data_IF_788111453271
#
_entry.id   IF_788111453271
#
_cell.length_a   1.000
_cell.length_b   1.000
_cell.length_c   1.000
_cell.angle_alpha   90.00
_cell.angle_beta   90.00
_cell.angle_gamma   90.00
#
_symmetry.space_group_name_H-M   'P 1'
#
loop_
_entity.id
_entity.type
_entity.pdbx_description
1 polymer ?
#
# COMPACT_ATOMS: atom_id res chain seq x y z
N UNK A 1 -14.80 -1.90 42.91
CA UNK A 1 -16.42 -1.50 43.50
C UNK A 1 -16.55 -2.82 44.41
N UNK A 2 -17.02 -4.47 43.49
CA UNK A 2 -17.92 -4.74 44.49
C UNK A 2 -17.23 -5.16 45.38
N UNK A 3 -16.20 -5.58 45.69
CA UNK A 3 -15.08 -5.99 46.56
C UNK A 3 -15.36 -5.21 47.94
N UNK A 4 -16.02 -3.87 47.72
CA UNK A 4 -15.85 -2.53 48.86
C UNK A 4 -17.63 -2.64 49.40
N UNK A 5 -18.17 -3.23 48.48
CA UNK A 5 -19.53 -3.04 48.83
C UNK A 5 -20.04 -4.54 49.35
N UNK A 6 -19.59 -5.75 48.89
CA UNK A 6 -19.54 -6.57 49.51
C UNK A 6 -18.87 -7.03 50.53
N UNK A 7 -17.43 -6.26 50.88
CA UNK A 7 -16.80 -6.91 51.91
C UNK A 7 -17.20 -5.38 53.47
N UNK A 8 -17.25 -4.49 52.78
CA UNK A 8 -17.75 -3.29 54.02
C UNK A 8 -19.01 -2.75 54.02
N UNK A 9 -19.99 -3.52 53.57
CA UNK A 9 -21.18 -3.26 53.38
C UNK A 9 -21.91 -2.24 52.89
N UNK A 10 -20.83 -0.95 52.13
CA UNK A 10 -21.68 0.11 51.68
C UNK A 10 -21.73 -0.28 50.70
N UNK A 11 -23.11 1.16 50.36
CA UNK A 11 -24.04 1.64 49.17
C UNK A 11 -22.80 1.58 47.90
N UNK A 12 -23.36 1.27 46.46
CA UNK A 12 -22.76 1.52 45.20
C UNK A 12 -22.53 2.90 45.27
N UNK A 13 -23.84 3.69 45.88
CA UNK A 13 -23.49 5.46 45.74
C UNK A 13 -22.05 5.64 46.82
N UNK A 14 -21.98 5.32 47.32
CA UNK A 14 -21.43 5.33 49.09
C UNK A 14 -19.81 5.57 47.80
N UNK A 15 -19.73 4.21 47.35
CA UNK A 15 -18.66 3.26 47.05
C UNK A 15 -18.60 4.39 45.37
N UNK A 16 -19.35 5.20 44.85
CA UNK A 16 -19.04 5.87 43.48
C UNK A 16 -18.29 7.18 43.85
N UNK A 17 -18.92 7.73 45.46
CA UNK A 17 -18.86 9.03 45.65
C UNK A 17 -17.07 8.89 46.63
N UNK A 18 -16.88 7.67 46.82
CA UNK A 18 -14.83 7.67 47.41
C UNK A 18 -14.05 7.60 46.62
N UNK A 19 -14.41 7.25 45.15
CA UNK A 19 -13.29 6.57 44.22
C UNK A 19 -13.63 7.80 43.20
N UNK A 20 -14.80 8.92 43.16
CA UNK A 20 -15.66 9.96 42.43
C UNK A 20 -15.48 9.59 40.93
N UNK A 21 -16.13 8.87 40.83
CA UNK A 21 -16.64 7.39 39.63
C UNK A 21 -18.43 7.70 39.54
N UNK A 22 -18.54 8.44 38.46
CA UNK A 22 -20.27 8.46 37.79
C UNK A 22 -20.87 6.97 38.22
N UNK A 23 -22.02 7.42 38.83
CA UNK A 23 -22.84 6.01 39.08
C UNK A 23 -23.38 5.25 37.95
N UNK A 24 -23.85 6.40 36.93
CA UNK A 24 -23.59 5.42 35.56
C UNK A 24 -22.79 4.57 34.60
N UNK A 25 -21.57 4.83 35.25
CA UNK A 25 -19.69 4.12 34.77
C UNK A 25 -19.93 3.06 35.35
N UNK A 26 -20.47 2.85 37.04
CA UNK A 26 -20.67 1.76 37.43
C UNK A 26 -21.72 0.78 37.18
N UNK A 27 -22.92 1.09 36.77
CA UNK A 27 -23.81 0.70 36.34
C UNK A 27 -23.55 0.41 35.03
N UNK A 28 -22.90 0.97 34.38
CA UNK A 28 -23.12 0.31 33.23
C UNK A 28 -22.29 -1.26 32.72
N UNK A 29 -23.28 -1.75 32.45
CA UNK A 29 -23.01 -3.21 31.29
C UNK A 29 -23.40 -3.58 30.20
N UNK A 30 -21.83 -3.49 29.46
CA UNK A 30 -21.59 -3.78 28.35
C UNK A 30 -22.52 -4.39 27.48
N UNK A 31 -23.16 -3.80 26.60
CA UNK A 31 -24.16 -4.31 25.53
C UNK A 31 -23.50 -5.43 24.46
N UNK A 32 -23.87 -6.76 24.74
CA UNK A 32 -22.87 -7.50 23.74
C UNK A 32 -23.82 -7.55 22.62
N UNK A 33 -23.40 -7.80 21.49
CA UNK A 33 -24.22 -7.41 20.19
C UNK A 33 -24.16 -9.19 19.19
N UNK A 34 -25.31 -9.05 19.18
CA UNK A 34 -25.18 -10.70 18.60
C UNK A 34 -24.05 -10.73 17.45
N UNK A 35 -23.85 -9.52 16.36
CA UNK A 35 -22.90 -9.74 15.68
C UNK A 35 -21.69 -9.75 15.89
N UNK A 36 -21.04 -9.73 17.10
CA UNK A 36 -20.10 -9.72 17.58
C UNK A 36 -18.96 -10.75 17.16
N UNK A 37 -19.27 -11.95 17.39
CA UNK A 37 -18.63 -12.81 17.58
C UNK A 37 -18.23 -13.37 16.01
N UNK A 38 -19.30 -13.44 14.90
CA UNK A 38 -19.41 -13.27 13.66
C UNK A 38 -18.31 -12.59 12.63
N UNK A 39 -17.93 -11.37 13.61
CA UNK A 39 -17.40 -10.09 13.02
C UNK A 39 -15.99 -10.12 13.29
N UNK A 40 -15.81 -10.97 14.76
CA UNK A 40 -14.49 -11.41 15.39
C UNK A 40 -13.81 -12.80 14.30
N UNK A 41 -14.67 -13.73 14.22
CA UNK A 41 -14.19 -15.03 13.21
C UNK A 41 -13.56 -14.05 11.54
N UNK A 42 -14.40 -13.31 11.45
CA UNK A 42 -14.25 -12.99 10.15
C UNK A 42 -13.15 -11.90 10.09
N UNK A 43 -12.86 -11.30 11.39
CA UNK A 43 -11.94 -10.43 11.19
C UNK A 43 -10.32 -11.53 11.54
N UNK A 44 -9.98 -12.15 12.13
CA UNK A 44 -9.32 -13.14 12.10
C UNK A 44 -8.85 -13.70 10.74
N UNK A 45 -9.70 -14.30 10.14
CA UNK A 45 -9.34 -14.91 8.99
C UNK A 45 -8.66 -13.93 7.84
N UNK A 46 -9.60 -12.83 7.77
CA UNK A 46 -8.77 -11.83 6.97
C UNK A 46 -7.27 -11.34 7.32
N UNK A 47 -7.14 -11.26 8.70
CA UNK A 47 -6.05 -10.79 9.41
C UNK A 47 -4.82 -12.68 9.05
N UNK A 48 -4.98 -13.37 8.80
CA UNK A 48 -4.97 -14.87 8.48
C UNK A 48 -4.09 -14.74 7.38
N UNK A 49 -5.41 -14.10 6.56
CA UNK A 49 -4.95 -14.28 4.85
C UNK A 49 -4.21 -13.24 4.54
N UNK A 50 -3.89 -11.65 5.46
CA UNK A 50 -3.39 -10.64 5.19
C UNK A 50 -2.51 -10.25 6.10
N UNK A 51 -1.30 -10.88 6.89
CA UNK A 51 -0.97 -10.81 7.90
C UNK A 51 -0.12 -9.42 8.03
N UNK A 52 0.33 -8.54 7.36
CA UNK A 52 1.06 -7.04 7.26
C UNK A 52 -0.21 -5.84 6.91
N UNK A 53 -1.30 -6.26 7.21
CA UNK A 53 -2.40 -5.49 6.79
C UNK A 53 -3.05 -5.14 8.79
N UNK A 54 -3.19 -3.50 8.48
CA UNK A 54 -3.78 -2.94 9.86
C UNK A 54 -5.00 -2.73 10.47
N UNK A 55 -5.50 -2.64 11.18
CA UNK A 55 -7.07 -2.58 11.37
C UNK A 55 -7.50 -1.89 10.41
N UNK A 56 -6.98 -0.92 9.95
CA UNK A 56 -7.66 0.13 8.94
C UNK A 56 -7.92 -0.41 7.77
N UNK A 57 -6.87 -1.54 7.04
CA UNK A 57 -6.95 -2.21 5.99
C UNK A 57 -8.11 -3.15 5.69
N UNK A 58 -7.96 -4.26 6.87
CA UNK A 58 -8.40 -5.14 7.44
C UNK A 58 -10.44 -4.55 7.65
N UNK A 59 -10.64 -2.78 8.50
CA UNK A 59 -11.97 -2.56 8.42
C UNK A 59 -12.62 -2.53 6.97
N UNK A 60 -11.44 -1.64 5.90
CA UNK A 60 -11.93 -1.70 4.48
C UNK A 60 -12.35 -2.99 3.97
N UNK A 61 -11.83 -4.11 4.30
CA UNK A 61 -12.07 -5.50 3.58
C UNK A 61 -13.32 -6.01 4.12
N UNK A 62 -13.30 -6.09 5.55
CA UNK A 62 -14.81 -6.06 6.18
C UNK A 62 -16.25 -5.57 5.92
N UNK A 63 -15.53 -4.09 5.30
CA UNK A 63 -16.53 -3.58 5.00
C UNK A 63 -17.03 -4.08 2.98
N UNK A 64 -15.70 -4.52 2.41
CA UNK A 64 -16.20 -4.78 0.96
C UNK A 64 -17.17 -6.00 0.98
N UNK A 65 -16.84 -6.85 2.43
CA UNK A 65 -17.82 -8.36 2.69
C UNK A 65 -18.80 -8.09 2.93
N UNK A 66 -19.55 -6.56 2.82
CA UNK A 66 -20.56 -6.04 3.50
C UNK A 66 -21.11 -6.11 4.63
N UNK A 67 -20.22 -6.33 5.74
CA UNK A 67 -20.37 -5.38 7.35
C UNK A 67 -20.73 -4.32 7.43
N UNK A 68 -21.67 -3.95 7.96
CA UNK A 68 -21.76 -2.33 8.53
C UNK A 68 -21.17 -2.14 9.62
N UNK A 69 -20.04 -1.65 9.99
CA UNK A 69 -19.54 -1.62 10.96
C UNK A 69 -18.59 -0.21 11.21
N UNK A 70 -18.94 0.18 12.42
CA UNK A 70 -17.60 0.97 12.75
C UNK A 70 -16.23 0.91 13.00
N UNK A 71 -15.49 1.81 12.63
CA UNK A 71 -14.30 1.08 12.60
C UNK A 71 -13.30 1.17 13.94
N UNK A 72 -13.98 2.23 14.78
CA UNK A 72 -13.61 2.16 16.32
C UNK A 72 -14.09 0.72 17.20
N UNK A 73 -15.33 0.14 16.00
CA UNK A 73 -15.32 -1.33 16.82
C UNK A 73 -14.35 -2.22 16.30
N UNK A 74 -13.80 -2.31 15.34
CA UNK A 74 -12.78 -3.42 13.97
C UNK A 74 -11.77 -2.93 15.10
N UNK A 75 -11.20 -1.80 15.43
CA UNK A 75 -10.24 -1.39 15.99
C UNK A 75 -9.92 -2.17 17.35
N UNK A 76 -11.07 -2.11 18.47
CA UNK A 76 -11.19 -2.73 19.43
C UNK A 76 -10.98 -3.97 19.49
N UNK A 77 -11.90 -4.62 18.14
CA UNK A 77 -11.68 -6.34 18.38
C UNK A 77 -10.36 -6.53 17.68
N UNK A 78 -9.99 -5.85 17.04
CA UNK A 78 -8.47 -5.50 16.57
C UNK A 78 -7.17 -6.62 17.48
N UNK A 79 -7.42 -5.30 18.58
CA UNK A 79 -6.44 -5.12 19.72
C UNK A 79 -7.00 -6.16 20.78
N UNK A 80 -8.62 -6.84 21.28
CA UNK A 80 -8.35 -7.86 22.06
C UNK A 80 -8.14 -9.06 21.60
N UNK A 81 -8.11 -9.44 20.24
CA UNK A 81 -7.41 -10.44 19.17
C UNK A 81 -5.80 -10.28 19.43
N UNK A 82 -5.12 -9.43 20.20
CA UNK A 82 -3.77 -9.35 19.84
C UNK A 82 -3.05 -9.62 18.57
N UNK A 83 -4.14 -9.31 17.14
CA UNK A 83 -3.67 -9.16 15.22
C UNK A 83 -2.80 -7.35 15.60
N UNK A 84 -2.22 -6.79 16.79
CA UNK A 84 -1.46 -5.70 16.25
C UNK A 84 -0.32 -5.91 15.96
N UNK A 85 0.10 -5.03 14.93
CA UNK A 85 1.48 -5.51 14.07
C UNK A 85 2.64 -4.59 14.71
N UNK A 86 3.89 -5.46 15.18
CA UNK A 86 4.83 -4.54 15.89
C UNK A 86 5.16 -3.36 14.90
N UNK A 87 5.26 -2.24 15.89
CA UNK A 87 5.53 -0.66 15.16
C UNK A 87 7.33 -1.07 15.32
N UNK A 88 7.83 -0.72 14.33
CA UNK A 88 8.88 -0.27 14.92
C UNK A 88 8.75 1.62 14.52
N UNK A 89 10.05 1.91 16.20
CA UNK A 89 9.82 3.06 15.73
C UNK A 89 10.69 3.69 15.26
N UNK A 90 9.95 4.44 14.55
CA UNK A 90 10.82 5.61 13.54
C UNK A 90 11.21 6.47 14.37
N UNK A 91 12.94 6.83 14.49
CA UNK A 91 13.90 8.04 14.59
C UNK A 91 13.50 9.18 13.80
N UNK A 92 13.24 10.22 15.02
CA UNK A 92 12.38 11.58 14.45
C UNK A 92 13.95 11.69 13.61
N UNK A 93 13.67 11.80 11.88
CA UNK A 93 14.57 12.20 10.83
C UNK A 93 14.39 14.03 11.47
N UNK A 94 15.49 14.45 11.48
CA UNK A 94 15.66 15.99 11.72
C UNK A 94 14.93 16.41 10.28
N UNK A 95 13.95 17.15 10.44
CA UNK A 95 13.67 17.62 8.71
C UNK A 95 14.56 18.19 8.18
N UNK A 96 15.21 17.81 7.14
CA UNK A 96 16.03 18.63 6.04
C UNK A 96 15.02 19.96 5.55
N UNK A 97 15.60 20.94 5.95
CA UNK A 97 15.28 22.66 5.39
C UNK A 97 15.57 23.03 4.32
N UNK A 98 16.15 22.00 3.42
CA UNK A 98 15.66 22.20 1.65
C UNK A 98 14.32 21.14 1.35
N UNK A 99 13.48 21.42 1.12
CA UNK A 99 12.08 20.72 0.41
C UNK A 99 12.03 20.83 -1.09
N UNK A 100 12.92 19.75 -1.68
CA UNK A 100 12.86 20.36 -3.01
C UNK A 100 11.58 20.18 -3.66
N UNK A 101 10.99 20.64 -4.99
CA UNK A 101 9.91 20.31 -5.41
C UNK A 101 10.40 19.43 -6.33
N UNK A 102 10.00 17.61 -6.15
CA UNK A 102 9.55 16.45 -6.70
C UNK A 102 8.34 17.08 -7.65
N UNK A 103 8.37 16.69 -8.67
CA UNK A 103 7.24 17.11 -9.47
C UNK A 103 6.16 16.11 -9.29
N UNK A 104 4.76 17.49 -8.88
CA UNK A 104 3.50 16.21 -8.45
C UNK A 104 2.49 15.64 -9.76
N UNK A 105 2.74 14.57 -9.77
CA UNK A 105 1.86 13.98 -10.85
C UNK A 105 0.15 14.33 -10.36
N UNK A 106 -0.45 14.67 -11.57
CA UNK A 106 -1.85 15.15 -11.91
C UNK A 106 -2.37 14.37 -12.42
N UNK A 107 -2.06 13.13 -13.02
CA UNK A 107 -3.07 12.11 -13.77
C UNK A 107 -2.37 11.16 -14.25
N UNK A 108 -3.46 9.95 -14.54
CA UNK A 108 -2.46 8.85 -14.91
C UNK A 108 -1.91 9.30 -16.12
N UNK A 109 -1.24 8.52 -16.19
CA UNK A 109 0.49 8.32 -17.06
C UNK A 109 1.29 10.07 -16.92
N UNK A 110 0.89 10.30 -16.04
CA UNK A 110 1.91 12.09 -16.42
C UNK A 110 3.64 11.47 -15.90
N UNK A 111 3.44 11.04 -14.75
CA UNK A 111 4.95 10.30 -13.71
C UNK A 111 4.59 9.20 -13.85
N UNK A 112 6.01 8.08 -14.47
CA UNK A 112 6.30 7.04 -14.05
C UNK A 112 7.27 6.90 -12.73
N UNK A 113 7.13 6.16 -12.24
CA UNK A 113 8.70 5.61 -11.02
C UNK A 113 9.02 4.25 -11.37
N UNK A 114 10.32 4.47 -11.70
CA UNK A 114 10.56 2.89 -11.47
C UNK A 114 12.44 2.49 -10.48
N UNK A 115 12.40 1.57 -10.20
CA UNK A 115 13.70 1.32 -9.15
C UNK A 115 14.11 -0.48 -9.54
N UNK A 116 14.91 -0.81 -8.91
CA UNK A 116 15.59 -2.14 -8.62
C UNK A 116 15.27 -3.24 -7.14
N UNK A 117 14.65 -3.85 -7.20
CA UNK A 117 14.81 -4.85 -6.01
C UNK A 117 15.69 -6.18 -6.13
N UNK A 118 16.49 -6.68 -4.73
CA UNK A 118 16.85 -7.45 -5.46
C UNK A 118 16.81 -8.92 -4.49
N UNK A 119 16.60 -10.02 -4.44
CA UNK A 119 16.52 -11.14 -3.44
C UNK A 119 17.28 -12.35 -3.94
N UNK A 120 17.19 -13.46 -3.51
CA UNK A 120 17.57 -14.79 -4.04
C UNK A 120 16.74 -15.82 -3.86
N UNK A 121 17.00 -16.99 -4.45
CA UNK A 121 16.01 -18.08 -4.69
C UNK A 121 16.92 -19.09 -3.81
N UNK A 122 16.52 -20.22 -2.91
CA UNK A 122 16.65 -21.47 -2.41
C UNK A 122 18.26 -21.60 -2.66
N UNK A 123 18.45 -21.87 -4.01
CA UNK A 123 19.58 -22.13 -4.71
C UNK A 123 20.76 -20.72 -4.42
N UNK A 124 20.83 -20.40 -3.44
CA UNK A 124 21.36 -18.73 -3.38
C UNK A 124 21.71 -18.07 -4.88
N UNK A 125 21.14 -18.18 -6.00
CA UNK A 125 21.26 -17.35 -6.84
C UNK A 125 20.21 -16.44 -6.79
N UNK A 126 21.03 -15.50 -7.05
CA UNK A 126 20.29 -14.28 -7.17
C UNK A 126 19.32 -13.61 -8.04
N UNK A 127 18.41 -13.36 -7.65
CA UNK A 127 17.24 -12.52 -8.96
C UNK A 127 16.98 -10.55 -8.64
N UNK A 128 16.69 -10.18 -10.12
CA UNK A 128 16.47 -8.80 -9.54
C UNK A 128 15.19 -8.58 -10.36
N UNK A 129 14.57 -7.80 -9.80
CA UNK A 129 13.14 -6.89 -9.90
C UNK A 129 13.66 -5.84 -10.38
N UNK A 130 13.05 -5.15 -11.80
CA UNK A 130 12.50 -3.75 -11.71
C UNK A 130 10.83 -3.94 -12.08
N UNK A 131 11.19 -2.79 -11.21
CA UNK A 131 9.52 -2.48 -10.53
C UNK A 131 9.61 -0.88 -10.88
N UNK A 132 8.11 -0.51 -11.92
CA UNK A 132 7.16 0.31 -12.44
C UNK A 132 5.86 0.70 -11.52
N UNK A 133 5.93 2.17 -11.31
CA UNK A 133 4.50 2.07 -10.74
C UNK A 133 4.59 3.42 -11.44
N UNK A 134 2.70 3.64 -11.48
CA UNK A 134 2.34 4.82 -11.87
C UNK A 134 2.14 5.88 -10.85
N UNK A 135 2.54 7.55 -10.11
CA UNK A 135 2.96 8.02 -9.17
C UNK A 135 1.30 8.57 -8.73
N UNK A 136 0.54 8.70 -9.68
CA UNK A 136 -0.87 9.24 -9.55
C UNK A 136 -1.58 8.17 -9.04
N UNK A 137 -2.38 7.31 -9.61
CA UNK A 137 -2.82 6.26 -9.58
C UNK A 137 -2.68 4.74 -8.56
N UNK A 138 -1.21 5.64 -8.49
CA UNK A 138 -0.40 4.10 -7.42
C UNK A 138 -0.58 2.43 -8.02
N UNK A 139 -0.82 2.93 -9.39
CA UNK A 139 -0.82 1.45 -9.73
C UNK A 139 0.73 0.81 -10.01
N UNK A 140 0.96 -0.70 -9.81
CA UNK A 140 2.23 -1.57 -10.02
C UNK A 140 1.55 -1.79 -11.66
N UNK A 141 2.56 -0.82 -12.84
CA UNK A 141 2.21 -1.26 -13.97
C UNK A 141 3.13 -2.60 -14.34
N UNK A 142 4.43 -2.86 -14.16
CA UNK A 142 4.81 -4.19 -14.33
C UNK A 142 5.89 -4.42 -12.69
N UNK A 143 6.34 -5.47 -13.12
CA UNK A 143 7.10 -5.93 -12.23
C UNK A 143 7.89 -7.28 -12.86
N UNK A 144 9.36 -6.95 -13.25
CA UNK A 144 9.91 -8.11 -14.25
C UNK A 144 10.79 -8.43 -13.28
N UNK A 145 10.69 -9.90 -13.12
CA UNK A 145 11.98 -10.87 -12.30
C UNK A 145 12.37 -11.67 -13.28
N UNK A 146 14.25 -11.49 -13.23
CA UNK A 146 14.97 -12.42 -13.96
C UNK A 146 16.23 -12.11 -13.25
N UNK A 147 17.33 -12.59 -13.58
CA UNK A 147 18.69 -12.98 -12.87
C UNK A 147 19.67 -11.62 -13.11
N UNK A 148 19.11 -10.84 -14.72
CA UNK A 148 19.75 -9.77 -14.93
C UNK A 148 19.06 -9.47 -16.11
N UNK A 149 19.42 -7.80 -15.61
CA UNK A 149 18.46 -7.02 -16.61
C UNK A 149 19.43 -5.83 -16.65
N UNK A 150 19.62 -5.97 -18.01
CA UNK A 150 20.02 -4.46 -18.51
C UNK A 150 19.52 -3.34 -18.49
N UNK A 151 19.91 -2.51 -19.99
CA UNK A 151 19.25 -1.35 -19.72
C UNK A 151 18.21 -1.85 -21.26
N UNK A 152 18.60 -2.37 -22.07
CA UNK A 152 17.72 -3.00 -23.19
C UNK A 152 16.82 -3.55 -23.37
N UNK A 153 16.46 -4.27 -22.13
CA UNK A 153 15.87 -5.33 -21.41
C UNK A 153 14.61 -4.42 -20.40
N UNK A 154 15.28 -3.22 -19.84
CA UNK A 154 14.64 -2.03 -18.96
C UNK A 154 13.46 -1.68 -20.30
N UNK A 155 14.00 -1.14 -21.82
CA UNK A 155 13.37 -0.48 -22.81
C UNK A 155 12.48 -1.21 -23.11
N UNK A 156 12.73 -2.60 -23.36
CA UNK A 156 11.82 -3.32 -24.07
C UNK A 156 10.28 -3.65 -22.84
N UNK A 157 10.77 -3.84 -21.35
CA UNK A 157 9.30 -4.15 -21.17
C UNK A 157 8.73 -2.53 -20.60
N UNK A 158 9.50 -1.49 -20.82
CA UNK A 158 8.73 -0.15 -20.83
C UNK A 158 7.90 0.23 -22.26
N UNK A 159 8.66 -0.71 -23.58
CA UNK A 159 7.81 -0.60 -24.82
C UNK A 159 6.28 -1.35 -24.53
N UNK A 160 6.76 -2.84 -24.09
CA UNK A 160 4.82 -3.87 -23.13
C UNK A 160 4.41 -2.68 -22.82
N UNK A 161 4.64 -2.12 -21.25
CA UNK A 161 3.98 -1.40 -20.46
C UNK A 161 3.20 -0.21 -21.23
N UNK A 162 4.18 0.55 -22.21
CA UNK A 162 3.56 1.68 -23.47
C UNK A 162 2.29 1.19 -23.79
N UNK A 163 2.11 0.19 -24.69
CA UNK A 163 1.51 -0.57 -25.65
C UNK A 163 0.34 -0.87 -24.70
N UNK A 164 0.30 -1.17 -23.01
CA UNK A 164 -0.96 -1.89 -22.83
C UNK A 164 -1.66 -0.27 -22.05
N UNK A 165 -0.71 0.56 -21.65
CA UNK A 165 -1.12 1.26 -20.25
C UNK A 165 -1.02 2.57 -20.70
N UNK A 166 -0.41 2.92 -21.79
CA UNK A 166 -0.35 4.81 -22.33
C UNK A 166 1.10 4.75 -21.93
N UNK A 167 1.13 5.89 -22.52
CA UNK A 167 2.69 6.79 -23.02
C UNK A 167 2.70 7.28 -21.62
N UNK A 168 3.52 7.60 -20.46
CA UNK A 168 4.15 8.47 -19.59
C UNK A 168 4.76 9.78 -20.38
N UNK A 169 4.80 11.21 -19.66
CA UNK A 169 5.29 12.53 -19.95
C UNK A 169 6.64 12.31 -19.01
N UNK A 170 7.09 11.68 -17.80
CA UNK A 170 8.18 11.24 -17.36
C UNK A 170 8.32 9.91 -16.35
N UNK A 171 9.34 9.71 -16.23
CA UNK A 171 9.65 8.37 -15.82
C UNK A 171 10.81 8.89 -14.35
N UNK A 172 10.56 8.74 -13.41
CA UNK A 172 11.50 8.77 -12.33
C UNK A 172 12.13 7.51 -12.16
N UNK A 173 13.95 7.53 -11.75
CA UNK A 173 14.79 6.67 -11.72
C UNK A 173 16.14 7.21 -10.94
N UNK A 174 16.78 6.43 -10.50
CA UNK A 174 18.06 6.55 -9.43
C UNK A 174 18.87 6.46 -10.44
N UNK A 175 20.08 7.11 -9.72
CA UNK A 175 21.58 6.87 -11.00
C UNK A 175 22.36 5.72 -10.89
N UNK A 176 21.38 4.45 -10.95
CA UNK A 176 21.87 2.99 -11.24
C UNK A 176 22.24 2.86 -12.79
N UNK A 177 23.38 2.24 -12.66
CA UNK A 177 24.05 1.88 -14.22
C UNK A 177 23.58 1.38 -15.01
N UNK A 178 21.81 0.99 -14.75
CA UNK A 178 20.81 0.40 -15.73
C UNK A 178 20.13 0.92 -16.58
N UNK A 179 19.97 1.91 -15.66
CA UNK A 179 19.32 3.70 -15.67
C UNK A 179 19.91 4.44 -16.69
N UNK A 180 21.60 5.10 -16.24
CA UNK A 180 22.07 5.68 -16.86
C UNK A 180 23.27 5.29 -17.96
N UNK A 181 22.91 4.59 -18.24
CA UNK A 181 22.81 3.94 -20.06
C UNK A 181 22.26 4.45 -20.97
N UNK A 182 23.12 4.50 -21.97
CA UNK A 182 22.87 5.04 -23.04
C UNK A 182 21.51 4.82 -24.16
N UNK A 183 21.39 2.88 -23.49
CA UNK A 183 19.81 2.34 -23.97
C UNK A 183 18.87 3.15 -24.03
N UNK A 184 18.28 3.70 -22.33
CA UNK A 184 17.35 3.77 -21.92
C UNK A 184 17.42 5.86 -22.82
N UNK A 185 18.41 6.56 -22.38
CA UNK A 185 18.26 7.93 -23.14
C UNK A 185 17.90 7.60 -24.59
N UNK A 186 18.32 6.62 -25.23
CA UNK A 186 17.76 6.77 -26.98
C UNK A 186 16.80 6.20 -26.96
N UNK A 187 16.32 5.35 -26.26
CA UNK A 187 14.37 5.17 -25.94
C UNK A 187 13.72 6.05 -25.76
N UNK A 188 13.78 7.05 -24.28
CA UNK A 188 13.25 7.87 -23.97
C UNK A 188 13.19 8.96 -25.13
N UNK A 189 14.18 9.59 -25.71
CA UNK A 189 13.84 10.43 -26.81
C UNK A 189 13.41 10.02 -27.96
N UNK A 190 13.14 8.90 -28.42
CA UNK A 190 12.68 8.27 -29.30
C UNK A 190 11.48 8.49 -28.77
N UNK A 191 10.72 8.13 -27.86
CA UNK A 191 9.51 8.14 -27.72
C UNK A 191 9.05 9.86 -26.73
N UNK A 192 9.89 10.76 -26.93
CA UNK A 192 9.92 11.99 -26.00
C UNK A 192 9.23 12.06 -24.47
N UNK A 193 9.94 11.23 -24.35
CA UNK A 193 9.55 10.80 -22.68
C UNK A 193 10.37 11.51 -21.95
N UNK A 194 10.74 12.41 -20.71
CA UNK A 194 11.38 12.73 -20.08
C UNK A 194 12.14 11.68 -19.10
N UNK A 195 13.06 11.86 -19.09
CA UNK A 195 14.12 10.90 -18.03
C UNK A 195 14.58 12.09 -16.57
N UNK A 196 14.04 11.66 -15.31
CA UNK A 196 14.28 12.91 -14.12
C UNK A 196 15.32 11.64 -12.94
N UNK A 197 16.19 12.19 -13.16
CA UNK A 197 17.23 11.14 -12.23
C UNK A 197 16.99 11.82 -10.85
N UNK A 198 17.52 11.14 -10.17
CA UNK A 198 17.35 12.21 -8.36
C UNK A 198 18.31 12.12 -8.15
N UNK A 199 18.45 13.30 -7.14
CA UNK A 199 19.44 13.54 -7.06
C UNK A 199 20.51 12.77 -5.45
N UNK A 200 21.80 12.74 -6.10
CA UNK A 200 22.57 12.02 -5.08
C UNK A 200 22.19 12.28 -3.80
N UNK A 201 21.99 11.07 -2.92
CA UNK A 201 21.72 11.43 -1.60
C UNK A 201 20.15 11.87 -1.30
N UNK A 202 19.44 12.10 -2.09
CA UNK A 202 18.08 12.72 -2.04
C UNK A 202 16.56 11.58 -2.30
N UNK A 203 17.02 10.30 -1.91
CA UNK A 203 16.03 9.48 -2.02
C UNK A 203 14.56 9.48 -1.93
N UNK A 204 14.02 10.75 -0.80
CA UNK A 204 12.49 11.15 -0.72
C UNK A 204 12.12 11.69 -2.11
N UNK A 205 12.54 12.10 -3.51
CA UNK A 205 12.39 11.97 -4.57
C UNK A 205 12.00 11.33 -5.47
N UNK A 206 12.32 9.84 -5.05
CA UNK A 206 11.76 8.56 -5.39
C UNK A 206 11.26 7.63 -4.29
N UNK A 207 10.33 8.57 -3.74
CA UNK A 207 9.52 8.25 -2.38
C UNK A 207 8.66 7.15 -2.31
N UNK A 208 7.65 7.31 -3.78
CA UNK A 208 6.78 6.86 -4.14
C UNK A 208 7.12 4.71 -4.23
N UNK A 209 8.04 4.77 -5.07
CA UNK A 209 8.82 3.61 -5.64
C UNK A 209 9.67 3.07 -4.05
N UNK A 210 9.96 3.93 -3.55
CA UNK A 210 10.66 3.08 -2.32
C UNK A 210 9.38 2.64 -1.32
N UNK A 211 8.65 3.55 -1.65
CA UNK A 211 7.20 2.69 -0.04
C UNK A 211 6.59 1.52 -1.04
N UNK A 212 6.44 1.53 -2.23
CA UNK A 212 6.17 0.36 -3.24
C UNK A 212 6.83 -0.94 -2.65
N UNK A 213 8.29 -0.83 -3.16
CA UNK A 213 9.16 -1.81 -3.29
C UNK A 213 9.13 -2.31 -1.59
N UNK A 214 8.96 -1.33 -0.34
CA UNK A 214 8.72 -1.58 0.75
C UNK A 214 7.76 -2.90 1.27
N UNK A 215 6.51 -2.43 0.39
CA UNK A 215 5.08 -3.36 0.61
C UNK A 215 5.71 -4.41 -0.43
N UNK A 216 6.23 -4.56 -1.16
CA UNK A 216 6.66 -5.73 -2.08
C UNK A 216 7.58 -6.86 -1.19
N UNK A 217 8.28 -5.73 -0.38
CA UNK A 217 9.17 -6.68 0.42
C UNK A 217 8.86 -7.17 1.26
N UNK A 218 7.71 -6.21 2.10
CA UNK A 218 7.59 -6.84 3.56
C UNK A 218 5.76 -8.05 3.10
N UNK A 219 5.05 -7.68 1.99
CA UNK A 219 4.11 -8.41 1.86
C UNK A 219 4.39 -9.72 0.56
N UNK A 220 4.86 -9.40 0.22
CA UNK A 220 5.67 -10.75 -0.98
C UNK A 220 6.92 -11.31 -0.34
N UNK A 221 7.96 -10.70 -0.73
CA UNK A 221 9.28 -11.21 -0.86
C UNK A 221 9.52 -12.03 0.71
N UNK A 222 9.62 -11.28 1.61
CA UNK A 222 9.72 -11.62 3.14
C UNK A 222 8.60 -12.99 3.71
N UNK A 223 7.40 -12.63 2.57
CA UNK A 223 6.20 -14.14 3.19
C UNK A 223 6.91 -15.17 2.61
N UNK A 224 7.84 -15.22 1.78
CA UNK A 224 7.65 -16.46 0.40
C UNK A 224 9.51 -16.75 0.53
N UNK A 225 9.27 -18.31 0.68
CA UNK A 225 10.61 -18.94 0.23
C UNK A 225 10.35 -19.64 -1.31
N UNK A 226 11.81 -18.51 -2.54
CA UNK A 226 11.78 -19.15 -3.56
C UNK A 226 12.23 -20.55 -4.13
N UNK A 227 11.53 -21.53 -4.41
CA UNK A 227 12.16 -22.30 -5.28
C UNK A 227 13.19 -22.15 -6.29
N UNK A 228 12.46 -21.82 -7.32
CA UNK A 228 12.99 -21.11 -8.84
C UNK A 228 12.56 -19.91 -9.61
N UNK A 229 13.60 -19.22 -10.27
CA UNK A 229 13.05 -18.04 -10.59
C UNK A 229 11.44 -17.92 -11.31
N UNK A 230 11.60 -18.87 -11.41
CA UNK A 230 9.62 -19.30 -12.34
C UNK A 230 8.97 -19.08 -10.83
N UNK A 231 8.79 -19.87 -9.77
CA UNK A 231 7.91 -19.78 -8.52
C UNK A 231 8.02 -18.15 -8.30
N UNK A 232 9.51 -17.31 -8.14
CA UNK A 232 9.29 -16.33 -8.11
C UNK A 232 8.55 -15.18 -8.56
N UNK A 233 8.76 -15.66 -9.97
CA UNK A 233 7.92 -15.11 -11.34
C UNK A 233 6.27 -14.93 -10.64
N UNK A 234 5.90 -16.22 -10.53
CA UNK A 234 4.40 -16.58 -10.13
C UNK A 234 3.91 -15.83 -8.99
N UNK A 235 4.24 -15.86 -7.52
CA UNK A 235 4.03 -15.28 -6.56
C UNK A 235 3.94 -13.70 -6.26
N UNK A 236 5.14 -13.17 -7.46
CA UNK A 236 5.19 -11.23 -7.75
C UNK A 236 3.79 -11.35 -8.55
N UNK A 237 3.82 -12.20 -9.78
CA UNK A 237 2.42 -11.50 -10.38
C UNK A 237 0.96 -12.22 -10.04
N UNK A 238 1.39 -13.09 -8.90
CA UNK A 238 0.15 -13.20 -7.75
C UNK A 238 -0.34 -11.82 -7.17
N UNK A 239 0.87 -11.63 -6.71
CA UNK A 239 1.05 -10.49 -5.56
C UNK A 239 0.45 -8.97 -6.38
N UNK A 240 1.42 -8.78 -7.78
CA UNK A 240 1.11 -7.59 -7.97
C UNK A 240 -0.72 -6.99 -9.00
N UNK A 241 -1.49 -8.56 -8.62
CA UNK A 241 -2.67 -8.34 -9.24
C UNK A 241 -3.84 -7.97 -7.74
N UNK A 242 -3.35 -9.04 -7.03
CA UNK A 242 -3.59 -8.58 -5.35
C UNK A 242 -3.68 -6.95 -5.14
N UNK A 243 -2.48 -6.46 -5.49
CA UNK A 243 -1.91 -5.06 -5.10
C UNK A 243 -3.06 -4.09 -5.81
N UNK A 244 -3.29 -4.27 -7.19
CA UNK A 244 -3.84 -3.35 -8.17
C UNK A 244 -5.07 -3.79 -8.01
N UNK A 245 -6.04 -4.95 -7.87
CA UNK A 245 -7.29 -5.18 -7.53
C UNK A 245 -7.94 -4.79 -5.81
N UNK A 246 -6.86 -4.94 -5.24
CA UNK A 246 -7.67 -5.98 -3.76
C UNK A 246 -7.37 -4.75 -2.45
N UNK A 247 -5.75 -4.32 -3.08
CA UNK A 247 -5.13 -3.67 -1.73
C UNK A 247 -5.52 -2.28 -1.28
N UNK A 248 -6.01 -1.75 -0.07
CA UNK A 248 -6.49 -0.74 0.26
C UNK A 248 -5.04 0.46 0.20
N UNK A 249 -5.37 1.22 -0.74
CA UNK A 249 -4.45 2.76 -0.17
C UNK A 249 -4.92 3.73 0.44
N UNK A 250 -4.35 4.26 1.36
CA UNK A 250 -4.74 5.50 2.16
C UNK A 250 -4.88 6.65 1.66
N UNK A 251 -3.46 6.52 0.21
CA UNK A 251 -3.62 7.94 -0.10
C UNK A 251 -4.43 7.72 -1.37
N UNK A 252 -5.59 6.77 -1.70
CA UNK A 252 -6.39 6.64 -3.07
C UNK A 252 -8.07 6.54 -2.28
N UNK A 253 -8.05 7.54 -0.73
CA UNK A 253 -9.53 6.52 0.10
C UNK A 253 -9.69 5.56 0.02
N UNK A 254 -8.53 4.47 0.59
CA UNK A 254 -8.54 3.33 0.53
C UNK A 254 -9.24 2.83 -0.35
N UNK A 255 -9.13 3.30 -1.78
CA UNK A 255 -9.59 2.78 -2.50
C UNK A 255 -8.17 1.38 -3.13
N UNK A 256 -8.36 0.41 -3.98
CA UNK A 256 -7.34 -0.01 -4.39
C UNK A 256 -7.06 0.75 -6.04
N UNK A 257 -6.03 0.70 -6.27
CA UNK A 257 -5.56 1.04 -7.58
C UNK A 257 -6.71 1.08 -9.04
N UNK A 258 -6.51 -0.04 -9.36
CA UNK A 258 -8.04 0.20 -10.64
C UNK A 258 -9.49 0.34 -9.73
N UNK A 259 -9.66 0.26 -8.84
CA UNK A 259 -10.93 0.97 -8.17
C UNK A 259 -10.43 2.26 -8.41
N UNK A 260 -9.35 3.03 -8.06
CA UNK A 260 -9.25 4.40 -8.35
C UNK A 260 -9.74 4.86 -9.79
N UNK A 261 -8.53 3.95 -10.60
CA UNK A 261 -8.67 4.45 -11.73
C UNK A 261 -10.10 4.81 -12.08
N UNK A 262 -10.99 3.22 -11.99
CA UNK A 262 -12.48 3.23 -12.50
C UNK A 262 -13.07 4.50 -11.99
N UNK A 263 -13.08 4.58 -10.84
CA UNK A 263 -13.96 6.39 -10.35
C UNK A 263 -13.49 7.33 -10.85
N UNK A 264 -12.32 7.61 -11.11
CA UNK A 264 -11.43 9.00 -12.08
C UNK A 264 -12.03 9.08 -13.38
N UNK A 265 -12.35 7.71 -14.08
CA UNK A 265 -12.61 7.23 -15.46
C UNK A 265 -14.34 7.94 -15.23
N UNK A 266 -14.97 7.38 -14.38
CA UNK A 266 -16.64 7.71 -13.99
C UNK A 266 -17.14 9.45 -13.99
N UNK A 267 -15.54 10.24 -13.27
CA UNK A 267 -15.77 11.37 -12.84
C UNK A 267 -15.75 12.22 -14.19
N UNK A 268 -14.76 12.12 -15.11
CA UNK A 268 -15.15 12.75 -16.36
C UNK A 268 -15.62 12.57 -17.35
N UNK A 269 -16.97 13.23 -17.13
CA UNK A 269 -17.93 13.46 -18.52
C UNK A 269 -17.23 13.18 -19.27
N UNK A 270 -17.99 12.61 -20.79
CA UNK A 270 -17.51 13.08 -21.67
C UNK A 270 -18.00 14.12 -21.98
N UNK A 271 -16.95 15.18 -22.68
CA UNK A 271 -16.38 16.59 -23.15
C UNK A 271 -15.66 16.64 -24.18
N UNK A 272 -15.98 16.05 -24.71
CA UNK A 272 -15.03 15.84 -26.33
C UNK A 272 -16.17 15.00 -27.07
N UNK A 273 -17.33 15.31 -28.03
CA UNK A 273 -17.74 14.85 -28.45
C UNK A 273 -18.60 16.40 -28.96
N UNK A 274 -18.40 17.41 -29.14
CA UNK A 274 -19.26 18.24 -29.67
C UNK A 274 -18.44 19.71 -30.28
N UNK A 275 -17.46 19.15 -31.14
CA UNK A 275 -16.43 20.14 -31.80
C UNK A 275 -16.04 19.62 -33.13
N UNK A 276 -17.07 19.36 -33.88
CA UNK A 276 -16.84 18.96 -35.78
C UNK A 276 -17.95 18.55 -35.91
N UNK A 277 -19.00 19.57 -35.95
CA UNK A 277 -19.95 20.16 -37.48
C UNK A 277 -20.13 22.00 -37.45
N UNK A 278 -19.70 22.59 -38.06
CA UNK A 278 -19.62 23.45 -38.56
C UNK A 278 -18.35 23.30 -39.29
#
# INVERSE_FOLDING_TARGET
MDYAVESFGLSARRCCDIVNMPRSSYAYKKKHKPDEEEIRNKLKELAEAKPKYGYRMLHVLLRRKGYVINHKRTERIYGEEKLSLRKKRKRRKTGSMYRTEVPKSERQNHIWSMDFVSDAVSSNRKIKMLTVVDTFTRKCLDILVDTSINGYRVCRVLDEIVLREGQPEMIIVDNGPEFSGRALDEWAYRKGIKIHFIRPGKPVENAFIESFNGRLREECLNSHWFTSVDHAKSLVSEWKSDYNENRPHSSLGYLSPNEFIRKEAAIQPISVLEYSNS
#
